data_IF_636238741633
#
_entry.id   IF_636238741633
#
_cell.length_a   1.000
_cell.length_b   1.000
_cell.length_c   1.000
_cell.angle_alpha   90.00
_cell.angle_beta   90.00
_cell.angle_gamma   90.00
#
_symmetry.space_group_name_H-M   'P 1'
#
loop_
_entity.id
_entity.type
_entity.pdbx_description
1 polymer ?
#
# COMPACT_ATOMS: atom_id res chain seq x y z
N UNK A 1 55.06 58.49 -0.75
CA UNK A 1 55.66 58.21 0.42
C UNK A 1 54.03 56.83 0.56
N UNK A 2 54.84 55.24 0.41
CA UNK A 2 53.95 54.60 0.31
C UNK A 2 53.40 54.60 1.75
N UNK A 3 52.44 53.57 2.36
CA UNK A 3 51.52 53.59 3.54
C UNK A 3 51.96 53.25 4.69
N UNK A 4 53.17 52.44 4.11
CA UNK A 4 54.24 52.01 5.39
C UNK A 4 55.20 52.93 5.63
N UNK A 5 55.90 53.68 4.61
CA UNK A 5 56.60 55.02 5.06
C UNK A 5 55.76 55.88 6.11
N UNK A 6 54.21 56.29 5.96
CA UNK A 6 53.68 56.91 6.90
C UNK A 6 53.96 56.44 7.91
N UNK A 7 53.33 54.72 7.95
CA UNK A 7 53.08 54.61 9.65
C UNK A 7 54.62 54.23 10.90
N UNK A 8 55.62 54.26 9.44
CA UNK A 8 56.88 54.48 10.11
C UNK A 8 56.86 55.91 10.88
N UNK A 9 57.24 56.73 10.06
CA UNK A 9 57.42 57.85 10.68
C UNK A 9 56.28 58.45 11.73
N UNK A 10 55.27 58.04 11.89
CA UNK A 10 54.09 58.60 12.53
C UNK A 10 54.49 57.43 14.21
N UNK A 11 55.03 56.67 14.37
CA UNK A 11 55.39 55.58 15.26
C UNK A 11 57.28 56.22 15.62
N UNK A 12 57.43 56.98 15.13
CA UNK A 12 59.25 57.34 15.33
C UNK A 12 58.89 58.54 16.16
N UNK A 13 57.57 59.36 15.60
CA UNK A 13 57.08 60.53 16.43
C UNK A 13 56.63 60.73 17.21
N UNK A 14 55.56 59.51 17.72
CA UNK A 14 54.73 58.91 18.92
C UNK A 14 56.11 58.14 19.64
N UNK A 15 57.28 57.90 19.36
CA UNK A 15 57.93 57.63 20.16
C UNK A 15 59.28 58.74 20.94
N UNK A 16 58.86 59.71 20.23
CA UNK A 16 59.77 60.83 20.55
C UNK A 16 58.95 61.41 21.03
N UNK A 17 57.77 61.99 20.96
CA UNK A 17 56.82 62.95 21.98
C UNK A 17 56.88 62.13 22.88
N UNK A 18 56.55 60.73 23.20
CA UNK A 18 56.25 59.90 24.82
C UNK A 18 57.90 60.31 25.52
N UNK A 19 59.30 60.22 24.83
CA UNK A 19 59.93 60.34 25.60
C UNK A 19 60.38 61.85 25.84
N UNK A 20 59.72 63.22 24.99
CA UNK A 20 59.83 64.21 25.42
C UNK A 20 58.82 64.60 27.10
N UNK A 21 57.73 63.75 26.56
CA UNK A 21 56.70 63.69 28.10
C UNK A 21 57.53 63.41 28.96
N UNK A 22 58.36 62.07 29.34
CA UNK A 22 58.85 61.75 29.98
C UNK A 22 60.35 62.13 30.51
N UNK A 23 60.75 63.08 30.07
CA UNK A 23 62.06 63.27 29.96
C UNK A 23 62.71 64.01 31.29
N UNK A 24 61.59 64.93 31.80
CA UNK A 24 62.16 64.78 33.22
C UNK A 24 62.67 63.76 34.25
N UNK A 25 62.28 62.68 33.84
CA UNK A 25 63.18 61.15 34.60
C UNK A 25 64.67 61.37 33.83
N UNK A 26 65.33 61.53 32.93
CA UNK A 26 66.35 61.86 31.89
C UNK A 26 67.26 61.90 32.42
N UNK A 27 68.83 61.35 32.79
CA UNK A 27 70.11 62.24 32.75
C UNK A 27 70.07 63.14 31.37
N UNK A 28 71.00 64.10 32.13
CA UNK A 28 71.54 65.44 31.21
C UNK A 28 71.71 65.31 29.63
N UNK A 29 72.93 64.12 29.66
CA UNK A 29 73.29 63.24 28.34
C UNK A 29 71.99 62.96 27.44
N UNK A 30 71.04 62.31 27.82
CA UNK A 30 69.90 61.27 27.58
C UNK A 30 69.02 62.76 26.95
N UNK A 31 68.90 63.69 28.09
CA UNK A 31 67.92 65.06 27.62
C UNK A 31 68.41 65.65 26.05
N UNK A 32 70.11 65.81 25.93
CA UNK A 32 69.96 66.50 25.29
C UNK A 32 69.83 65.86 23.62
N UNK A 33 70.56 64.36 23.21
CA UNK A 33 70.42 63.40 22.48
C UNK A 33 69.03 64.07 22.28
N UNK A 34 67.79 63.61 23.04
CA UNK A 34 66.38 63.95 22.78
C UNK A 34 65.84 65.48 22.10
N UNK A 35 66.81 66.37 22.57
CA UNK A 35 66.38 67.51 21.43
C UNK A 35 66.96 67.71 20.74
N UNK A 36 67.81 66.99 20.17
CA UNK A 36 68.41 67.18 18.82
C UNK A 36 67.92 66.59 17.96
N UNK A 37 67.55 65.02 18.58
CA UNK A 37 66.70 63.94 17.89
C UNK A 37 64.99 64.89 17.93
N UNK A 38 64.47 65.64 18.13
CA UNK A 38 63.26 66.25 18.43
C UNK A 38 63.14 67.37 17.52
N UNK A 39 64.38 68.32 17.85
CA UNK A 39 64.88 69.93 16.75
C UNK A 39 65.14 69.22 15.48
N UNK A 40 65.51 67.47 14.93
CA UNK A 40 65.53 67.40 13.73
C UNK A 40 64.70 66.92 12.86
N UNK A 41 63.67 66.44 14.02
CA UNK A 41 61.89 65.77 13.33
C UNK A 41 60.77 67.09 13.22
N UNK A 42 61.36 68.25 13.64
CA UNK A 42 60.18 69.20 14.14
C UNK A 42 61.43 70.56 14.31
N UNK A 43 61.58 70.92 13.05
CA UNK A 43 62.68 72.17 12.85
C UNK A 43 62.11 74.01 13.52
N UNK A 44 60.24 73.74 13.45
CA UNK A 44 59.56 74.98 13.52
C UNK A 44 58.22 74.54 14.20
N UNK A 45 57.94 75.28 14.61
CA UNK A 45 56.39 75.37 15.15
C UNK A 45 55.35 74.90 14.23
N UNK A 46 55.64 74.85 13.03
CA UNK A 46 54.76 74.82 11.46
C UNK A 46 54.44 73.33 11.41
N UNK A 47 56.12 72.72 11.42
CA UNK A 47 55.96 71.45 11.33
C UNK A 47 55.57 70.43 12.55
N UNK A 48 55.33 71.15 13.53
CA UNK A 48 54.75 70.64 14.57
C UNK A 48 52.87 70.11 14.31
N UNK A 49 52.78 71.68 13.57
CA UNK A 49 51.31 71.87 13.59
C UNK A 49 50.85 71.03 12.61
N UNK A 50 51.54 70.68 11.34
CA UNK A 50 51.28 70.07 9.60
C UNK A 50 51.27 68.30 10.33
N UNK A 51 52.32 68.32 11.12
CA UNK A 51 51.99 66.98 11.92
C UNK A 51 51.42 66.46 12.99
N UNK A 52 50.77 67.64 13.61
CA UNK A 52 49.21 67.12 14.15
C UNK A 52 47.97 67.08 13.30
N UNK A 53 47.75 68.05 12.39
CA UNK A 53 46.78 67.86 10.93
C UNK A 53 46.66 66.79 10.61
N UNK A 54 47.91 65.97 10.43
CA UNK A 54 48.22 65.05 9.23
C UNK A 54 47.26 63.87 10.48
N UNK A 55 47.82 63.76 11.83
CA UNK A 55 46.72 62.53 12.79
C UNK A 55 45.60 63.18 13.19
N UNK A 56 45.34 64.30 12.68
CA UNK A 56 43.86 64.97 12.96
C UNK A 56 42.73 63.94 11.78
N UNK A 57 43.46 63.99 10.43
CA UNK A 57 42.68 63.75 9.35
C UNK A 57 43.04 62.27 9.32
N UNK A 58 43.53 61.72 10.26
CA UNK A 58 44.21 60.02 10.47
C UNK A 58 42.78 59.34 11.48
N UNK A 59 43.00 60.32 12.42
CA UNK A 59 41.78 59.82 13.50
C UNK A 59 39.86 59.74 12.95
N UNK A 60 39.85 61.18 11.86
CA UNK A 60 38.71 61.33 11.02
C UNK A 60 38.51 60.58 10.16
N UNK A 61 39.58 60.00 9.47
CA UNK A 61 39.37 58.93 8.34
C UNK A 61 38.93 57.47 9.12
N UNK A 62 39.42 57.39 10.74
CA UNK A 62 39.69 56.08 10.97
C UNK A 62 38.08 55.60 11.70
N UNK A 63 37.43 56.99 12.05
CA UNK A 63 36.23 57.42 12.60
C UNK A 63 35.06 57.03 11.19
N UNK A 64 35.03 57.61 10.72
CA UNK A 64 34.56 57.60 9.74
C UNK A 64 34.29 56.09 8.50
N UNK A 65 35.80 55.64 9.07
CA UNK A 65 35.96 53.80 8.52
C UNK A 65 35.13 52.96 9.34
N UNK A 66 35.33 52.94 11.26
CA UNK A 66 34.30 52.59 12.29
C UNK A 66 33.21 52.92 11.82
N UNK A 67 32.39 54.05 11.92
CA UNK A 67 31.20 54.47 11.16
C UNK A 67 29.98 53.47 9.95
N UNK A 68 30.99 53.41 8.76
CA UNK A 68 30.78 52.48 8.03
C UNK A 68 30.72 51.08 8.38
N UNK A 69 31.63 50.47 8.48
CA UNK A 69 31.49 49.26 9.46
C UNK A 69 30.12 48.56 10.11
N UNK A 70 30.47 49.61 11.20
CA UNK A 70 29.11 49.47 12.26
C UNK A 70 27.97 49.83 11.07
N UNK A 71 27.31 50.38 10.20
CA UNK A 71 26.02 50.40 9.03
C UNK A 71 26.22 49.00 8.84
N UNK A 72 27.71 48.35 8.11
CA UNK A 72 27.39 46.96 7.15
C UNK A 72 27.59 46.34 8.16
N UNK A 73 27.43 46.44 9.46
CA UNK A 73 27.18 45.04 10.68
C UNK A 73 25.33 45.05 10.88
N UNK A 74 25.18 46.45 11.04
CA UNK A 74 23.24 46.68 10.98
C UNK A 74 22.78 46.35 9.69
N UNK A 75 23.12 46.35 8.72
CA UNK A 75 22.42 46.48 7.52
C UNK A 75 22.91 44.55 7.31
N UNK A 76 24.14 44.16 7.37
CA UNK A 76 24.16 42.33 7.01
C UNK A 76 23.07 42.03 8.47
N UNK A 77 23.14 42.12 9.34
CA UNK A 77 22.08 41.96 10.41
C UNK A 77 20.57 41.82 10.40
N UNK A 78 20.49 42.99 9.34
CA UNK A 78 19.02 42.76 9.04
C UNK A 78 18.90 41.90 7.83
N UNK A 79 19.35 41.78 7.18
CA UNK A 79 19.74 41.24 6.04
C UNK A 79 19.64 39.33 6.48
N UNK A 80 20.35 39.00 7.38
CA UNK A 80 20.12 37.50 8.03
C UNK A 80 18.99 37.95 8.43
N UNK A 81 18.15 38.64 9.49
CA UNK A 81 17.17 38.43 10.06
C UNK A 81 15.59 37.92 8.90
N UNK A 82 16.11 38.87 7.87
CA UNK A 82 15.06 38.63 6.73
C UNK A 82 14.82 37.45 6.29
N UNK A 83 16.19 36.90 5.81
CA UNK A 83 16.77 35.29 5.23
C UNK A 83 16.09 34.34 6.30
N UNK A 84 16.30 34.12 7.40
CA UNK A 84 15.95 33.37 9.07
C UNK A 84 14.36 33.01 8.76
N UNK A 85 13.85 34.87 8.60
CA UNK A 85 12.52 34.93 8.48
C UNK A 85 11.88 33.82 7.71
N UNK A 86 12.51 34.09 5.88
CA UNK A 86 12.03 33.04 4.78
C UNK A 86 12.30 31.84 5.10
N UNK A 87 13.21 31.75 6.08
CA UNK A 87 13.78 29.71 5.79
C UNK A 87 12.46 29.70 6.73
N UNK A 88 12.27 29.79 8.04
CA UNK A 88 11.42 29.15 8.56
C UNK A 88 10.29 29.07 8.06
N UNK A 89 9.31 30.39 7.55
CA UNK A 89 8.30 30.37 7.03
C UNK A 89 8.18 29.10 5.54
N UNK A 90 9.46 28.92 4.72
CA UNK A 90 9.55 27.96 4.02
C UNK A 90 8.96 26.07 4.23
N UNK A 91 10.01 26.56 5.56
CA UNK A 91 10.09 25.33 6.47
C UNK A 91 8.74 24.96 6.56
N UNK A 92 7.72 25.31 7.11
CA UNK A 92 6.62 25.90 8.02
C UNK A 92 5.75 25.03 6.86
N UNK A 93 5.82 25.82 5.86
CA UNK A 93 5.14 25.27 4.49
C UNK A 93 5.37 23.97 3.75
N UNK A 94 6.73 23.60 3.99
CA UNK A 94 6.76 22.10 3.89
C UNK A 94 6.57 21.00 4.64
N UNK A 95 6.38 21.53 5.72
CA UNK A 95 5.36 20.43 6.86
C UNK A 95 4.25 21.06 6.47
N UNK A 96 3.64 21.87 6.40
CA UNK A 96 2.02 21.83 6.15
C UNK A 96 1.83 20.54 4.75
N UNK A 97 2.77 21.10 3.60
CA UNK A 97 1.84 20.24 2.66
C UNK A 97 2.91 18.93 2.75
N UNK A 98 3.02 18.03 3.52
CA UNK A 98 4.05 16.75 3.85
C UNK A 98 2.94 16.48 4.82
N UNK A 99 2.27 16.98 5.74
CA UNK A 99 1.28 16.74 6.58
C UNK A 99 -0.59 16.72 5.76
N UNK A 100 -0.65 17.86 4.84
CA UNK A 100 -1.29 17.05 3.95
C UNK A 100 -1.61 16.07 3.17
N UNK A 101 -0.13 15.99 2.47
CA UNK A 101 0.14 15.05 1.56
C UNK A 101 -0.27 13.41 2.24
N UNK A 102 0.08 13.62 3.64
CA UNK A 102 0.03 12.09 4.71
C UNK A 102 -1.49 12.25 4.78
N UNK A 103 -2.38 13.22 5.09
CA UNK A 103 -3.71 12.92 5.40
C UNK A 103 -4.73 12.59 4.06
N UNK A 104 -4.41 12.95 2.60
CA UNK A 104 -4.79 12.79 1.55
C UNK A 104 -4.63 11.53 1.18
N UNK A 105 -3.43 10.70 1.58
CA UNK A 105 -2.66 9.26 1.30
C UNK A 105 -3.73 8.45 2.18
N UNK A 106 -3.62 8.70 3.23
CA UNK A 106 -4.86 8.12 4.41
C UNK A 106 -5.71 8.17 4.31
N UNK A 107 -6.63 8.64 3.54
CA UNK A 107 -8.30 8.87 3.43
C UNK A 107 -8.29 8.50 1.97
N UNK A 108 -7.35 8.25 1.05
CA UNK A 108 -7.06 6.91 -0.04
C UNK A 108 -7.19 5.91 0.49
N UNK A 109 -6.44 5.21 1.49
CA UNK A 109 -6.09 3.95 1.94
C UNK A 109 -7.30 3.73 2.46
N UNK A 110 -8.01 4.55 3.44
CA UNK A 110 -9.58 4.50 4.21
C UNK A 110 -10.46 3.65 3.43
N UNK A 111 -10.62 4.91 2.28
CA UNK A 111 -11.62 4.29 1.26
C UNK A 111 -11.24 3.19 0.22
N UNK A 112 -10.43 2.35 -0.07
CA UNK A 112 -9.68 1.71 -0.89
C UNK A 112 -10.39 0.15 0.23
N UNK A 113 -9.65 0.70 1.17
CA UNK A 113 -10.24 -0.13 2.61
C UNK A 113 -11.91 -0.99 2.45
N UNK A 114 -12.80 0.14 2.90
CA UNK A 114 -13.53 0.25 2.92
C UNK A 114 -14.62 -0.09 1.69
N UNK A 115 -13.82 0.00 0.60
CA UNK A 115 -14.37 -0.56 -0.88
C UNK A 115 -14.11 -2.48 -1.02
N UNK A 116 -12.88 -2.47 -0.31
CA UNK A 116 -12.61 -4.12 -0.31
C UNK A 116 -13.31 -4.83 0.29
N UNK A 117 -13.74 -4.31 1.56
CA UNK A 117 -14.43 -4.81 2.70
C UNK A 117 -16.24 -5.18 2.57
N UNK A 118 -16.53 -4.21 1.57
CA UNK A 118 -17.65 -4.25 1.09
C UNK A 118 -18.10 -5.49 0.12
N UNK A 119 -17.22 -5.36 -1.10
CA UNK A 119 -16.59 -6.16 -1.71
C UNK A 119 -16.40 -7.86 -1.31
N UNK A 120 -15.67 -7.82 -0.14
CA UNK A 120 -15.86 -9.49 0.46
C UNK A 120 -17.22 -9.78 1.32
N UNK A 121 -17.75 -8.65 1.64
CA UNK A 121 -19.19 -8.90 2.15
C UNK A 121 -19.64 -9.47 1.02
N UNK A 122 -20.35 -8.94 0.33
CA UNK A 122 -20.86 -9.22 -0.93
C UNK A 122 -20.34 -10.72 -1.84
N UNK A 123 -19.04 -11.13 -1.79
CA UNK A 123 -18.51 -12.13 -2.21
C UNK A 123 -18.98 -13.15 -1.36
N UNK A 124 -18.93 -13.15 0.41
CA UNK A 124 -19.17 -13.63 1.30
C UNK A 124 -20.69 -14.15 1.09
N UNK A 125 -21.25 -13.55 1.33
CA UNK A 125 -22.96 -13.52 1.22
C UNK A 125 -23.41 -14.61 -0.44
N UNK A 126 -22.72 -13.71 -1.74
CA UNK A 126 -22.55 -14.83 -3.27
C UNK A 126 -23.01 -16.25 -2.82
N UNK A 127 -21.49 -16.67 -2.02
CA UNK A 127 -21.18 -17.95 -1.89
C UNK A 127 -21.66 -18.62 -0.47
N UNK A 128 -22.28 -17.89 0.37
CA UNK A 128 -23.08 -18.23 1.29
C UNK A 128 -24.56 -18.79 0.39
N UNK A 129 -25.22 -18.04 0.03
CA UNK A 129 -26.30 -18.43 -0.90
C UNK A 129 -25.76 -19.39 -2.23
N UNK A 130 -25.25 -19.06 -3.18
CA UNK A 130 -24.62 -20.74 -3.51
C UNK A 130 -24.44 -21.48 -2.72
N UNK A 131 -23.91 -21.96 -2.44
CA UNK A 131 -23.80 -23.23 -1.01
C UNK A 131 -24.95 -23.57 -0.85
N UNK A 132 -25.79 -22.59 -0.14
CA UNK A 132 -27.16 -23.15 0.16
C UNK A 132 -28.16 -23.79 -0.78
N UNK A 133 -27.99 -23.33 -2.29
CA UNK A 133 -28.59 -23.75 -3.19
C UNK A 133 -28.05 -24.82 -3.38
N UNK A 134 -26.67 -25.25 -3.58
CA UNK A 134 -25.95 -26.31 -4.24
C UNK A 134 -26.09 -27.53 -2.87
N UNK A 135 -26.60 -27.50 -1.85
CA UNK A 135 -26.86 -28.29 -0.61
C UNK A 135 -28.31 -28.65 -0.73
N UNK A 136 -29.22 -27.72 -1.13
CA UNK A 136 -30.74 -27.94 -1.90
C UNK A 136 -30.63 -29.27 -2.83
N UNK A 137 -29.82 -28.92 -3.62
CA UNK A 137 -29.95 -29.35 -4.63
C UNK A 137 -29.26 -30.86 -4.59
N UNK A 138 -28.25 -31.18 -4.22
CA UNK A 138 -27.69 -32.26 -3.30
C UNK A 138 -28.68 -32.89 -3.08
N UNK A 139 -29.33 -32.10 -1.51
CA UNK A 139 -30.44 -33.29 -0.81
C UNK A 139 -31.62 -33.43 -1.92
N UNK A 140 -31.72 -33.10 -2.70
CA UNK A 140 -32.80 -33.36 -3.77
C UNK A 140 -32.81 -34.56 -4.79
N UNK A 141 -31.42 -34.53 -5.15
CA UNK A 141 -30.75 -35.47 -5.65
C UNK A 141 -30.74 -36.92 -5.03
N UNK A 142 -30.21 -36.71 -4.08
CA UNK A 142 -29.96 -37.62 -3.24
C UNK A 142 -31.52 -38.36 -2.78
N UNK A 143 -32.04 -37.50 -2.90
CA UNK A 143 -34.00 -37.95 -2.32
C UNK A 143 -34.16 -38.99 -3.71
N UNK A 144 -34.11 -38.10 -5.03
CA UNK A 144 -34.47 -38.89 -6.28
C UNK A 144 -33.69 -40.28 -6.39
N UNK A 145 -32.32 -40.43 -6.00
CA UNK A 145 -31.65 -41.88 -6.23
C UNK A 145 -31.91 -42.34 -5.45
N UNK A 146 -32.42 -42.29 -4.15
CA UNK A 146 -32.69 -42.93 -3.36
C UNK A 146 -34.91 -43.49 -3.35
N UNK A 147 -35.10 -42.88 -4.61
CA UNK A 147 -36.21 -43.29 -5.12
C UNK A 147 -36.40 -44.38 -6.37
N UNK A 148 -35.06 -43.64 -6.92
CA UNK A 148 -34.64 -44.59 -8.08
C UNK A 148 -34.21 -46.03 -7.94
N UNK A 149 -34.78 -47.00 -8.20
CA UNK A 149 -34.53 -48.81 -7.39
C UNK A 149 -33.40 -48.95 -8.23
N UNK A 150 -32.57 -49.21 -7.67
CA UNK A 150 -31.05 -49.74 -8.75
C UNK A 150 -30.65 -51.40 -8.55
N UNK A 151 -30.56 -52.22 -9.78
CA UNK A 151 -30.32 -53.67 -9.26
C UNK A 151 -29.31 -53.74 -8.93
N UNK A 152 -29.42 -54.83 -8.11
CA UNK A 152 -27.97 -55.78 -7.13
C UNK A 152 -27.16 -55.91 -8.42
N UNK A 153 -25.75 -56.18 -7.33
CA UNK A 153 -24.97 -56.95 -8.99
C UNK A 153 -25.10 -58.55 -9.42
N UNK A 154 -25.42 -58.18 -10.44
CA UNK A 154 -25.95 -59.77 -11.13
C UNK A 154 -27.22 -60.03 -11.24
N UNK A 155 -28.11 -58.74 -10.97
CA UNK A 155 -29.62 -58.88 -10.92
C UNK A 155 -29.98 -57.82 -12.25
N UNK A 156 -30.84 -58.41 -12.86
CA UNK A 156 -31.93 -57.57 -14.01
C UNK A 156 -32.67 -56.78 -13.16
N UNK A 157 -33.20 -55.83 -13.72
CA UNK A 157 -34.19 -55.11 -12.93
C UNK A 157 -35.12 -54.88 -13.85
N UNK A 158 -36.35 -54.75 -14.22
CA UNK A 158 -36.95 -54.60 -15.34
C UNK A 158 -38.34 -54.02 -14.56
N UNK A 159 -37.96 -52.78 -15.31
CA UNK A 159 -39.05 -51.28 -14.86
C UNK A 159 -40.49 -51.15 -16.05
N UNK A 160 -41.34 -52.05 -16.00
CA UNK A 160 -42.33 -51.32 -16.48
C UNK A 160 -42.74 -50.27 -16.19
N UNK A 161 -43.26 -49.32 -17.16
CA UNK A 161 -43.64 -48.17 -17.10
C UNK A 161 -44.98 -47.67 -18.30
N UNK A 162 -46.12 -46.96 -17.80
CA UNK A 162 -46.47 -46.54 -18.94
C UNK A 162 -48.08 -45.97 -17.72
N UNK A 163 -49.58 -45.35 -18.76
CA UNK A 163 -50.41 -44.69 -18.46
C UNK A 163 -51.39 -45.55 -17.78
N UNK A 164 -52.07 -45.63 -16.86
CA UNK A 164 -53.78 -46.40 -16.59
C UNK A 164 -54.08 -46.91 -17.24
N UNK A 165 -54.48 -48.23 -17.60
CA UNK A 165 -54.52 -48.62 -18.76
C UNK A 165 -54.32 -49.12 -19.77
N UNK A 166 -52.80 -48.80 -19.66
CA UNK A 166 -52.10 -49.23 -21.21
C UNK A 166 -51.65 -50.83 -21.34
N UNK A 167 -52.16 -51.65 -20.27
CA UNK A 167 -52.22 -52.97 -20.77
C UNK A 167 -50.39 -53.53 -19.54
N UNK A 168 -50.01 -52.56 -18.84
CA UNK A 168 -48.26 -52.48 -17.99
C UNK A 168 -48.41 -54.01 -17.28
N UNK A 169 -49.22 -54.20 -16.83
CA UNK A 169 -49.68 -55.06 -15.88
C UNK A 169 -49.89 -56.80 -16.19
N UNK A 170 -50.32 -56.56 -17.99
CA UNK A 170 -50.69 -57.99 -18.84
C UNK A 170 -49.25 -58.44 -19.45
N UNK A 171 -48.43 -57.23 -19.62
CA UNK A 171 -46.72 -57.20 -20.10
C UNK A 171 -45.97 -57.99 -18.70
N UNK A 172 -46.14 -57.45 -17.79
CA UNK A 172 -45.13 -57.59 -16.46
C UNK A 172 -45.62 -58.96 -16.11
N UNK A 173 -46.82 -59.55 -16.00
CA UNK A 173 -47.33 -61.13 -15.96
C UNK A 173 -46.70 -61.75 -17.18
N UNK A 174 -46.71 -61.42 -18.36
CA UNK A 174 -46.06 -62.66 -19.01
C UNK A 174 -44.67 -62.49 -19.02
N UNK A 175 -43.91 -61.25 -18.62
CA UNK A 175 -42.49 -61.72 -18.39
C UNK A 175 -41.88 -62.62 -17.54
N UNK A 176 -43.05 -62.27 -16.45
CA UNK A 176 -43.03 -63.39 -15.16
C UNK A 176 -43.19 -64.86 -15.81
N UNK A 177 -44.01 -65.64 -16.46
CA UNK A 177 -44.46 -66.64 -16.90
C UNK A 177 -43.14 -66.99 -17.49
N UNK A 178 -42.55 -66.00 -18.67
CA UNK A 178 -41.92 -66.50 -19.47
C UNK A 178 -40.46 -66.81 -18.63
N UNK A 179 -40.40 -65.97 -18.05
CA UNK A 179 -38.83 -66.18 -17.11
C UNK A 179 -38.86 -67.11 -15.91
N UNK A 180 -39.86 -67.95 -15.49
CA UNK A 180 -40.55 -68.59 -14.71
C UNK A 180 -40.52 -70.42 -15.30
N UNK A 181 -40.97 -70.34 -16.85
CA UNK A 181 -40.58 -70.81 -17.87
C UNK A 181 -39.51 -71.44 -18.15
N UNK A 182 -38.58 -70.11 -18.16
CA UNK A 182 -37.22 -70.90 -18.79
C UNK A 182 -36.04 -71.01 -17.29
N UNK A 183 -36.32 -71.11 -15.90
CA UNK A 183 -36.00 -71.38 -14.46
C UNK A 183 -35.38 -70.17 -14.20
N UNK A 184 -36.06 -69.07 -14.83
CA UNK A 184 -34.78 -67.65 -13.81
C UNK A 184 -35.73 -67.61 -12.69
N UNK A 185 -35.24 -67.10 -11.93
CA UNK A 185 -36.00 -66.69 -10.56
C UNK A 185 -36.82 -64.89 -10.14
N UNK A 186 -37.76 -65.06 -10.45
CA UNK A 186 -38.12 -63.61 -10.50
C UNK A 186 -39.05 -63.60 -9.65
N UNK A 187 -38.93 -61.54 -9.09
CA UNK A 187 -39.86 -61.45 -8.16
C UNK A 187 -40.46 -60.15 -8.54
N UNK A 188 -41.82 -60.27 -8.85
CA UNK A 188 -42.58 -59.24 -8.68
C UNK A 188 -43.04 -57.96 -7.67
N UNK A 189 -42.34 -57.27 -7.38
CA UNK A 189 -42.51 -56.27 -6.29
C UNK A 189 -43.94 -55.43 -6.50
N UNK A 190 -44.52 -54.86 -5.68
CA UNK A 190 -45.77 -54.60 -5.49
C UNK A 190 -47.09 -53.90 -6.60
N UNK A 191 -46.62 -55.47 -6.94
CA UNK A 191 -48.14 -55.90 -8.03
C UNK A 191 -48.83 -56.19 -7.63
N UNK A 192 -49.45 -57.02 -6.45
CA UNK A 192 -50.39 -57.77 -5.64
C UNK A 192 -51.93 -57.36 -5.70
N UNK A 193 -51.61 -55.62 -5.19
CA UNK A 193 -53.12 -55.63 -5.55
C UNK A 193 -53.65 -55.05 -7.04
N UNK A 194 -52.60 -55.25 -7.91
CA UNK A 194 -53.08 -54.95 -9.48
C UNK A 194 -53.33 -56.53 -9.92
N UNK A 195 -52.74 -58.06 -9.34
CA UNK A 195 -52.89 -58.78 -9.47
C UNK A 195 -54.36 -59.72 -9.12
N UNK A 196 -54.48 -59.17 -8.16
CA UNK A 196 -56.25 -60.01 -7.87
C UNK A 196 -56.69 -58.86 -8.13
N UNK A 197 -56.96 -57.57 -8.62
CA UNK A 197 -58.30 -57.00 -9.49
C UNK A 197 -58.54 -57.48 -10.52
N UNK A 198 -57.34 -58.63 -11.61
CA UNK A 198 -57.71 -58.69 -12.74
C UNK A 198 -57.94 -60.03 -12.88
N UNK A 199 -58.11 -61.05 -11.62
CA UNK A 199 -58.35 -62.49 -12.14
C UNK A 199 -57.68 -63.19 -12.61
N UNK A 200 -55.95 -62.90 -12.88
CA UNK A 200 -55.26 -63.70 -13.51
C UNK A 200 -54.94 -64.35 -15.05
N UNK A 201 -55.96 -63.83 -15.90
CA UNK A 201 -56.36 -64.02 -17.02
C UNK A 201 -55.27 -62.67 -17.94
N UNK A 202 -54.00 -63.11 -17.93
CA UNK A 202 -53.38 -62.25 -18.74
C UNK A 202 -53.53 -62.38 -20.39
N UNK A 203 -53.94 -63.13 -21.20
CA UNK A 203 -54.09 -63.12 -22.47
C UNK A 203 -55.08 -62.16 -22.65
N UNK A 204 -56.77 -62.61 -22.12
CA UNK A 204 -57.56 -61.37 -22.33
C UNK A 204 -57.05 -60.17 -22.44
N UNK A 205 -56.23 -60.01 -21.82
CA UNK A 205 -55.90 -58.37 -21.15
C UNK A 205 -54.76 -58.06 -22.14
N UNK A 206 -54.10 -58.54 -22.86
CA UNK A 206 -53.01 -58.28 -24.32
C UNK A 206 -53.90 -58.06 -25.31
N UNK A 207 -55.20 -59.00 -25.59
CA UNK A 207 -55.84 -58.88 -26.68
C UNK A 207 -56.66 -57.66 -26.34
N UNK A 208 -57.22 -57.22 -25.50
CA UNK A 208 -58.62 -56.13 -25.30
C UNK A 208 -57.24 -54.72 -25.31
N UNK A 209 -55.78 -54.75 -25.01
CA UNK A 209 -54.75 -53.22 -24.90
C UNK A 209 -53.99 -53.63 -26.13
N UNK A 210 -54.12 -54.34 -26.63
CA UNK A 210 -52.57 -54.78 -28.08
C UNK A 210 -51.31 -53.66 -27.49
N UNK A 211 -50.65 -53.97 -26.25
CA UNK A 211 -49.59 -52.92 -26.11
C UNK A 211 -48.67 -53.27 -27.50
N UNK A 212 -47.72 -52.05 -27.14
CA UNK A 212 -46.63 -52.24 -28.20
C UNK A 212 -45.56 -52.19 -27.18
N UNK A 213 -44.18 -53.17 -27.08
CA UNK A 213 -43.11 -53.41 -27.03
C UNK A 213 -41.84 -52.62 -27.33
N UNK A 214 -41.50 -52.52 -27.02
CA UNK A 214 -39.79 -51.61 -27.93
C UNK A 214 -38.88 -52.26 -26.91
N UNK A 215 -37.77 -53.08 -27.36
CA UNK A 215 -36.59 -53.28 -26.69
C UNK A 215 -35.46 -52.74 -26.99
N UNK A 216 -34.48 -51.50 -25.93
CA UNK A 216 -33.58 -50.88 -26.43
C UNK A 216 -32.20 -51.41 -26.01
N UNK A 217 -31.64 -52.12 -25.84
CA UNK A 217 -30.54 -53.00 -25.42
C UNK A 217 -29.44 -51.16 -25.28
N UNK A 218 -29.13 -51.67 -23.55
CA UNK A 218 -28.01 -50.55 -23.32
C UNK A 218 -27.16 -50.72 -22.12
N UNK A 219 -25.81 -51.07 -22.69
CA UNK A 219 -24.64 -51.52 -22.21
C UNK A 219 -24.37 -50.45 -21.10
N UNK A 220 -24.44 -50.92 -19.72
CA UNK A 220 -23.85 -50.30 -18.84
C UNK A 220 -22.33 -50.91 -18.15
N UNK A 221 -21.20 -50.09 -19.10
CA UNK A 221 -20.20 -50.83 -18.68
C UNK A 221 -19.85 -51.08 -17.16
N UNK A 222 -19.68 -52.01 -16.67
CA UNK A 222 -18.72 -52.26 -15.30
C UNK A 222 -17.51 -50.89 -15.41
N UNK A 223 -18.04 -50.70 -14.17
CA UNK A 223 -17.01 -48.82 -13.95
C UNK A 223 -15.42 -49.59 -13.28
N UNK A 224 -14.48 -49.55 -14.47
CA UNK A 224 -13.27 -49.84 -14.45
C UNK A 224 -12.88 -48.79 -13.14
N UNK A 225 -11.97 -49.53 -12.39
CA UNK A 225 -11.58 -49.25 -11.17
C UNK A 225 -10.46 -47.96 -11.38
N UNK A 226 -11.00 -47.11 -10.37
CA UNK A 226 -10.13 -45.81 -9.73
C UNK A 226 -8.37 -46.20 -9.60
N UNK A 227 -7.94 -45.87 -10.11
CA UNK A 227 -6.34 -46.28 -10.33
C UNK A 227 -6.10 -45.48 -9.65
N UNK A 228 -5.98 -45.58 -7.70
CA UNK A 228 -5.16 -44.78 -7.01
C UNK A 228 -3.83 -45.27 -7.05
N UNK A 229 -3.10 -44.18 -7.68
CA UNK A 229 -1.55 -44.33 -7.97
C UNK A 229 -0.87 -43.84 -7.33
N UNK A 230 0.16 -44.84 -6.74
CA UNK A 230 1.00 -44.70 -5.71
C UNK A 230 2.51 -45.60 -6.51
N UNK A 231 3.00 -44.81 -6.74
CA UNK A 231 4.51 -44.57 -6.23
C UNK A 231 5.31 -43.64 -7.10
#
# INVERSE_FOLDING_TARGET
>A
MSNIDKQAVTAKTKELASLMVERFSMNPVSCKLLNEAWGKEFPDEVAIAERMLALLDELEHYKSREERVTKLVMDNSTSWDALYKKLESSEKRIAELVNDEVRQRLANAEHQLHMAELAKCNLRASRKAQFRKRKAAERRIAELEAREIKPAKGEVLVVVSGFTGCGKSAIAGEIEIAMKAIGVPVQWTNGDAEKHMTGADWLTAIEMYKPTVRIVEVNVPRAAGIKVEGE
#
